data_IF_980083721504
#
_entry.id   IF_980083721504
#
_cell.length_a   1.000
_cell.length_b   1.000
_cell.length_c   1.000
_cell.angle_alpha   90.00
_cell.angle_beta   90.00
_cell.angle_gamma   90.00
#
_symmetry.space_group_name_H-M   'P 1'
#
loop_
_entity.id
_entity.type
_entity.pdbx_description
1 polymer ?
#
# COMPACT_ATOMS: atom_id res chain seq x y z
N UNK A 1 0.40 52.26 -12.21
CA UNK A 1 0.29 50.96 -11.54
C UNK A 1 -0.45 50.15 -12.09
N UNK A 2 -0.05 49.59 -13.14
CA UNK A 2 -0.78 48.12 -13.40
C UNK A 2 -1.26 47.41 -12.78
N UNK A 3 -2.44 47.27 -12.57
CA UNK A 3 -3.38 46.38 -11.91
C UNK A 3 -2.99 44.85 -12.31
N UNK A 4 -2.65 44.06 -12.12
CA UNK A 4 -1.92 42.41 -12.47
C UNK A 4 -3.28 41.73 -12.19
N UNK A 5 -4.00 41.39 -12.59
CA UNK A 5 -5.63 40.14 -12.79
C UNK A 5 -4.72 39.23 -12.32
N UNK A 6 -5.35 38.97 -11.17
CA UNK A 6 -5.48 37.72 -10.49
C UNK A 6 -5.96 36.81 -11.68
N UNK A 7 -5.72 35.61 -12.07
CA UNK A 7 -5.51 34.62 -12.76
C UNK A 7 -7.14 33.93 -12.58
N UNK A 8 -8.04 34.38 -13.10
CA UNK A 8 -9.71 33.80 -13.40
C UNK A 8 -9.44 32.13 -13.27
N UNK A 9 -9.60 31.84 -12.18
CA UNK A 9 -9.73 30.00 -11.73
C UNK A 9 -10.05 29.69 -12.40
N UNK A 10 -9.69 29.24 -13.64
CA UNK A 10 -10.36 27.72 -14.64
C UNK A 10 -11.77 26.99 -13.94
N UNK A 11 -12.96 27.31 -14.39
CA UNK A 11 -14.17 26.52 -13.34
C UNK A 11 -13.91 24.90 -13.72
N UNK A 12 -13.79 24.33 -12.52
CA UNK A 12 -13.41 22.90 -12.25
C UNK A 12 -14.17 22.35 -13.05
N UNK A 13 -14.53 21.62 -14.10
CA UNK A 13 -15.24 20.74 -15.05
C UNK A 13 -15.52 19.33 -14.62
N UNK A 14 -16.13 19.15 -14.88
CA UNK A 14 -16.52 17.58 -14.63
C UNK A 14 -15.47 16.54 -15.04
N UNK A 15 -14.76 17.25 -16.05
CA UNK A 15 -13.58 16.52 -16.69
C UNK A 15 -12.59 16.05 -15.63
N UNK A 16 -12.04 17.27 -14.56
CA UNK A 16 -11.16 17.28 -13.74
C UNK A 16 -11.35 16.44 -12.26
N UNK A 17 -12.94 16.01 -12.21
CA UNK A 17 -13.53 15.03 -11.47
C UNK A 17 -13.21 13.69 -11.87
N UNK A 18 -13.49 13.56 -13.31
CA UNK A 18 -13.55 12.14 -13.50
C UNK A 18 -11.91 11.83 -13.83
N UNK A 19 -10.96 12.56 -14.06
CA UNK A 19 -9.14 12.07 -14.19
C UNK A 19 -9.41 11.74 -12.15
N UNK A 20 -9.64 12.79 -11.68
CA UNK A 20 -9.55 12.85 -10.10
C UNK A 20 -9.89 11.35 -9.66
N UNK A 21 -11.19 10.52 -9.69
CA UNK A 21 -11.49 9.40 -9.75
C UNK A 21 -10.73 8.69 -10.17
N UNK A 22 -10.06 8.44 -11.51
CA UNK A 22 -9.19 7.73 -12.24
C UNK A 22 -8.54 7.67 -11.68
N UNK A 23 -7.48 8.26 -11.18
CA UNK A 23 -6.44 8.01 -10.37
C UNK A 23 -6.32 7.84 -9.09
N UNK A 24 -7.88 8.19 -8.26
CA UNK A 24 -8.14 7.38 -7.10
C UNK A 24 -8.02 6.02 -7.23
N UNK A 25 -8.48 5.69 -8.20
CA UNK A 25 -8.61 3.88 -8.66
C UNK A 25 -7.82 3.27 -8.85
N UNK A 26 -6.80 4.15 -10.17
CA UNK A 26 -5.06 3.64 -9.95
C UNK A 26 -4.99 3.44 -9.17
N UNK A 27 -4.29 4.47 -7.90
CA UNK A 27 -3.58 4.23 -7.04
C UNK A 27 -4.13 2.99 -6.04
N UNK A 28 -5.24 2.81 -6.10
CA UNK A 28 -6.19 1.69 -5.18
C UNK A 28 -5.44 0.35 -6.05
N UNK A 29 -5.82 -0.03 -6.98
CA UNK A 29 -4.94 -0.77 -8.29
C UNK A 29 -3.71 -1.55 -8.07
N UNK A 30 -2.97 0.14 -7.53
CA UNK A 30 -1.83 -0.19 -8.36
C UNK A 30 -0.87 -0.57 -7.12
N UNK A 31 -1.40 0.06 -6.02
CA UNK A 31 -0.83 -0.46 -4.89
C UNK A 31 -1.23 -1.60 -4.34
N UNK A 32 -2.41 -2.30 -4.76
CA UNK A 32 -3.21 -3.73 -4.26
C UNK A 32 -1.55 -5.00 -5.33
N UNK A 33 -1.93 -4.59 -6.57
CA UNK A 33 -0.91 -5.08 -7.11
C UNK A 33 0.43 -5.10 -6.70
N UNK A 34 0.80 -3.90 -6.57
CA UNK A 34 2.57 -3.90 -5.41
C UNK A 34 2.59 -4.95 -4.52
N UNK A 35 1.56 -4.32 -3.50
CA UNK A 35 1.56 -5.48 -2.50
C UNK A 35 1.51 -7.05 -2.52
N UNK A 36 0.81 -7.78 -3.97
CA UNK A 36 0.72 -9.51 -4.19
C UNK A 36 2.11 -9.57 -4.55
N UNK A 37 2.61 -8.65 -5.42
CA UNK A 37 4.04 -8.76 -5.86
C UNK A 37 5.24 -9.45 -4.69
N UNK A 38 5.08 -7.68 -3.44
CA UNK A 38 6.10 -8.32 -2.64
C UNK A 38 5.59 -9.06 -1.28
N UNK A 39 4.60 -9.48 -1.24
CA UNK A 39 4.05 -10.72 -0.54
C UNK A 39 4.47 -11.86 -1.18
N UNK A 40 4.65 -12.50 -2.65
CA UNK A 40 5.08 -13.51 -3.32
C UNK A 40 6.75 -13.60 -3.27
N UNK A 41 7.61 -12.45 -3.26
CA UNK A 41 8.75 -12.20 -3.52
C UNK A 41 9.19 -12.62 -1.89
N UNK A 42 8.52 -12.15 -1.02
CA UNK A 42 8.83 -12.17 0.73
C UNK A 42 8.62 -13.89 0.42
N UNK A 43 7.64 -14.47 -0.06
CA UNK A 43 7.25 -16.40 0.12
C UNK A 43 8.36 -16.52 -0.68
N UNK A 44 8.53 -16.25 -1.79
CA UNK A 44 9.99 -16.90 -2.55
C UNK A 44 10.70 -16.83 -1.83
N UNK A 45 11.79 -15.75 -1.38
CA UNK A 45 13.06 -15.96 -0.60
C UNK A 45 12.14 -16.87 0.50
N UNK A 46 11.61 -17.02 1.12
CA UNK A 46 11.10 -18.12 2.32
C UNK A 46 11.41 -19.47 1.74
N UNK A 47 10.58 -19.96 0.58
CA UNK A 47 10.67 -20.89 0.15
C UNK A 47 12.28 -21.11 -0.34
N UNK A 48 12.94 -20.33 -0.98
CA UNK A 48 14.32 -20.62 -1.28
C UNK A 48 15.30 -21.12 -0.05
N UNK A 49 15.10 -20.47 0.94
CA UNK A 49 15.97 -20.52 2.16
C UNK A 49 15.53 -22.16 2.77
N UNK A 50 13.85 -22.45 2.68
CA UNK A 50 13.97 -23.96 2.92
C UNK A 50 14.76 -24.96 2.21
N UNK A 51 14.38 -24.83 0.91
CA UNK A 51 14.92 -25.73 -0.11
C UNK A 51 16.40 -25.60 0.21
N UNK A 52 17.53 -24.58 0.61
CA UNK A 52 18.79 -24.50 0.51
C UNK A 52 19.01 -25.08 1.98
N UNK A 53 18.29 -25.35 2.91
CA UNK A 53 18.71 -25.77 4.20
C UNK A 53 18.83 -27.26 4.44
N UNK A 54 18.46 -28.16 3.17
CA UNK A 54 18.63 -29.19 3.29
C UNK A 54 20.22 -29.66 2.96
N UNK A 55 20.49 -28.31 2.01
CA UNK A 55 21.80 -28.82 1.35
C UNK A 55 22.93 -27.99 1.75
N UNK A 56 22.97 -26.90 2.09
CA UNK A 56 24.16 -25.40 3.15
C UNK A 56 23.13 -25.08 4.02
N UNK A 57 23.50 -25.42 5.30
CA UNK A 57 23.05 -24.49 6.10
C UNK A 57 23.14 -22.96 6.09
N UNK A 58 24.60 -23.11 6.15
CA UNK A 58 25.21 -21.37 5.83
C UNK A 58 24.32 -20.65 5.39
N UNK A 59 24.25 -20.91 3.72
CA UNK A 59 23.74 -20.12 2.75
C UNK A 59 21.96 -20.24 3.03
N UNK A 60 21.55 -21.19 3.69
CA UNK A 60 20.52 -21.07 3.94
C UNK A 60 19.85 -19.64 5.28
N UNK A 61 20.80 -19.74 5.96
CA UNK A 61 21.09 -18.67 6.92
C UNK A 61 21.02 -17.10 6.46
N UNK A 62 22.07 -16.86 5.65
CA UNK A 62 22.15 -15.75 5.07
C UNK A 62 21.00 -15.29 3.62
N UNK A 63 20.46 -16.39 3.38
CA UNK A 63 18.95 -16.21 2.45
C UNK A 63 17.62 -16.16 3.60
N UNK A 64 17.74 -16.77 4.77
CA UNK A 64 16.57 -16.01 5.82
C UNK A 64 17.09 -14.86 5.89
N UNK A 65 18.21 -14.48 6.32
CA UNK A 65 18.44 -13.07 6.88
C UNK A 65 17.96 -12.08 5.73
N UNK A 66 18.14 -12.44 4.26
CA UNK A 66 17.49 -11.53 3.49
C UNK A 66 16.07 -11.35 3.34
N UNK A 67 15.45 -12.56 3.84
CA UNK A 67 14.05 -12.17 3.49
C UNK A 67 13.25 -11.48 5.03
N UNK A 68 14.59 -11.43 6.19
CA UNK A 68 13.46 -10.67 6.96
C UNK A 68 14.30 -9.18 6.37
N UNK A 69 15.27 -8.69 6.12
CA UNK A 69 15.77 -7.58 4.90
C UNK A 69 14.59 -7.34 4.51
N UNK A 70 13.80 -8.08 3.23
CA UNK A 70 13.16 -8.04 2.41
C UNK A 70 11.44 -7.15 3.12
N UNK A 71 11.12 -7.81 4.27
CA UNK A 71 10.11 -7.86 5.20
C UNK A 71 9.86 -6.35 5.47
N UNK A 72 11.13 -6.19 5.67
CA UNK A 72 11.54 -4.79 6.62
C UNK A 72 11.11 -3.78 5.33
N UNK A 73 12.07 -4.10 3.97
CA UNK A 73 11.70 -2.84 3.16
C UNK A 73 10.14 -3.00 2.44
N UNK A 74 9.66 -4.38 2.29
CA UNK A 74 8.55 -4.13 1.96
C UNK A 74 7.28 -3.17 2.92
N UNK A 75 7.50 -3.32 4.37
CA UNK A 75 7.23 -2.55 5.23
C UNK A 75 7.25 -0.77 4.79
N UNK A 76 8.48 -0.46 4.82
CA UNK A 76 8.93 0.93 4.00
C UNK A 76 8.16 1.57 2.72
N UNK A 77 7.66 0.87 1.37
CA UNK A 77 7.32 0.42 0.32
C UNK A 77 5.83 0.81 0.76
N UNK A 78 5.72 -0.15 1.76
CA UNK A 78 3.79 0.09 1.39
C UNK A 78 3.41 1.67 2.84
N UNK A 79 4.13 1.74 3.25
CA UNK A 79 3.95 3.58 4.19
C UNK A 79 3.74 4.51 2.82
N UNK A 80 5.35 4.47 2.19
CA UNK A 80 5.30 5.39 0.85
C UNK A 80 3.77 5.17 -0.27
N UNK A 81 3.52 3.97 -0.19
CA UNK A 81 1.97 3.56 -0.99
C UNK A 81 0.86 3.93 -0.39
N UNK A 82 0.76 4.33 0.85
CA UNK A 82 -0.55 4.87 1.57
C UNK A 82 -0.53 6.28 1.59
N UNK A 83 0.74 6.67 1.88
CA UNK A 83 0.88 8.44 1.23
C UNK A 83 0.24 8.58 0.08
N UNK A 84 0.67 8.04 -1.17
CA UNK A 84 0.24 8.53 -2.60
C UNK A 84 -1.25 8.06 -2.82
N UNK A 85 -1.99 7.09 -1.79
CA UNK A 85 -2.97 6.96 -2.19
C UNK A 85 -4.23 8.21 -1.46
N UNK A 86 -3.60 8.52 0.03
CA UNK A 86 -4.39 9.52 0.50
C UNK A 86 -4.34 11.01 0.14
N UNK A 87 -2.87 11.11 -0.67
CA UNK A 87 -2.95 12.33 -1.61
C UNK A 87 -3.88 12.49 -2.60
N UNK A 88 -3.79 10.98 -3.18
CA UNK A 88 -4.99 10.90 -4.54
C UNK A 88 -6.41 11.10 -4.05
N UNK A 89 -6.75 9.98 -2.89
CA UNK A 89 -7.94 10.56 -2.29
C UNK A 89 -8.53 12.32 -1.98
N UNK A 90 -7.16 12.48 -1.25
CA UNK A 90 -7.81 13.85 -0.30
C UNK A 90 -7.82 14.82 -1.77
N UNK A 91 -6.97 14.84 -2.58
CA UNK A 91 -7.22 15.51 -3.79
C UNK A 91 -8.79 15.07 -4.54
N UNK A 92 -9.08 14.23 -4.71
CA UNK A 92 -10.68 13.89 -5.66
C UNK A 92 -11.89 14.51 -4.11
N UNK A 93 -11.29 14.64 -2.98
CA UNK A 93 -12.20 14.97 -1.79
C UNK A 93 -12.25 16.99 -2.03
N UNK A 94 -11.16 17.61 -2.38
CA UNK A 94 -11.07 18.64 -2.85
C UNK A 94 -11.85 18.87 -4.04
N UNK A 95 -12.08 18.42 -5.20
CA UNK A 95 -12.46 18.86 -6.18
C UNK A 95 -14.47 18.16 -6.13
N UNK A 96 -14.32 17.19 -5.43
CA UNK A 96 -15.98 17.09 -4.86
C UNK A 96 -17.01 18.36 -3.84
N UNK A 97 -15.79 18.62 -3.55
CA UNK A 97 -16.24 19.94 -2.55
C UNK A 97 -16.16 20.97 -3.20
N UNK A 98 -15.42 21.34 -4.29
CA UNK A 98 -15.53 22.58 -5.11
C UNK A 98 -16.99 22.49 -6.07
N UNK A 99 -16.58 21.15 -6.99
CA UNK A 99 -18.35 21.30 -7.54
C UNK A 99 -19.36 21.58 -6.89
N UNK A 100 -19.21 21.31 -5.33
CA UNK A 100 -21.01 20.93 -4.76
C UNK A 100 -21.27 20.13 -5.01
N UNK A 101 -20.91 18.58 -5.17
CA UNK A 101 -21.48 17.35 -5.65
C UNK A 101 -22.29 17.38 -4.32
N UNK A 102 -23.19 16.20 -4.68
CA UNK A 102 -24.44 16.58 -3.31
C UNK A 102 -24.12 15.35 -2.54
N UNK A 103 -24.82 15.27 -1.11
CA UNK A 103 -23.78 14.27 -0.53
C UNK A 103 -23.80 12.75 -0.78
N UNK A 104 -25.44 12.71 -1.51
CA UNK A 104 -25.26 11.33 -1.87
C UNK A 104 -24.83 11.02 -3.48
N UNK A 105 -24.27 11.59 -4.12
CA UNK A 105 -23.36 11.48 -4.97
C UNK A 105 -22.17 11.71 -4.69
N UNK A 106 -21.56 11.69 -3.88
CA UNK A 106 -20.11 11.24 -3.59
C UNK A 106 -19.82 10.15 -2.97
N UNK A 107 -18.39 9.95 -3.78
CA UNK A 107 -18.21 8.72 -4.04
C UNK A 107 -17.39 8.27 -2.42
N UNK A 108 -18.70 7.75 -1.52
CA UNK A 108 -18.08 6.80 -0.38
C UNK A 108 -17.29 5.23 -0.36
N UNK A 109 -16.19 5.52 -0.34
CA UNK A 109 -15.14 4.01 -0.50
C UNK A 109 -14.73 4.22 0.75
N UNK A 110 -15.18 4.44 1.97
CA UNK A 110 -14.38 4.52 3.03
C UNK A 110 -15.73 4.51 4.39
N UNK A 111 -16.15 5.50 4.10
CA UNK A 111 -17.83 5.89 5.47
C UNK A 111 -18.44 4.65 5.17
N UNK A 112 -19.15 4.13 4.34
CA UNK A 112 -20.08 3.12 4.27
C UNK A 112 -19.33 1.86 4.80
N UNK A 113 -17.86 2.10 5.09
CA UNK A 113 -17.33 0.84 5.65
C UNK A 113 -16.59 1.26 6.76
N UNK A 114 -16.95 2.74 7.15
CA UNK A 114 -16.14 2.99 8.47
C UNK A 114 -17.56 2.85 9.80
N UNK A 115 -18.99 2.99 9.13
CA UNK A 115 -20.50 2.75 9.79
C UNK A 115 -20.27 1.01 10.28
N UNK A 116 -19.90 0.29 9.55
CA UNK A 116 -20.30 -0.59 9.60
C UNK A 116 -18.98 -1.81 10.65
N UNK A 117 -18.96 -1.45 12.02
CA UNK A 117 -17.88 -2.42 12.43
C UNK A 117 -16.53 -2.89 12.58
N UNK A 118 -15.81 -2.29 11.22
CA UNK A 118 -14.30 -2.66 11.06
C UNK A 118 -13.23 -3.05 12.22
N UNK A 119 -13.48 -3.89 12.35
CA UNK A 119 -12.15 -3.95 13.72
C UNK A 119 -10.80 -4.45 13.18
N UNK A 120 -10.89 -4.56 11.89
CA UNK A 120 -9.61 -4.43 11.46
C UNK A 120 -9.18 -3.86 9.78
N UNK A 121 -8.46 -3.20 9.85
CA UNK A 121 -7.74 -2.63 8.26
C UNK A 121 -7.22 -3.20 7.52
N UNK A 122 -7.14 -3.37 6.16
CA UNK A 122 -6.82 -3.91 5.29
C UNK A 122 -4.79 -3.68 5.76
N UNK A 123 -4.30 -3.17 6.30
CA UNK A 123 -2.98 -2.75 6.40
C UNK A 123 -2.26 -3.60 7.57
N UNK A 124 -3.50 -3.43 8.29
CA UNK A 124 -3.47 -4.56 9.63
C UNK A 124 -2.77 -5.94 9.22
N UNK A 125 -3.76 -6.44 8.20
CA UNK A 125 -3.65 -8.02 7.84
C UNK A 125 -2.32 -7.97 7.43
N UNK A 126 -1.81 -7.38 6.26
CA UNK A 126 -0.77 -7.28 5.55
C UNK A 126 0.64 -6.94 6.17
N UNK A 127 0.43 -5.87 7.58
CA UNK A 127 1.56 -6.63 8.46
C UNK A 127 1.67 -7.21 9.59
N UNK A 128 0.48 -8.00 9.52
CA UNK A 128 0.15 -9.18 10.52
C UNK A 128 0.98 -10.41 9.43
N UNK A 129 0.83 -10.57 8.34
CA UNK A 129 1.62 -11.35 6.98
C UNK A 129 2.75 -11.20 7.17
N UNK A 130 3.07 -10.05 6.87
CA UNK A 130 4.54 -9.71 6.48
C UNK A 130 5.22 -9.98 8.30
N UNK A 131 4.88 -9.89 8.91
CA UNK A 131 5.20 -10.32 10.25
C UNK A 131 5.63 -11.61 10.48
N UNK A 132 3.99 -12.32 10.06
CA UNK A 132 4.54 -14.11 10.23
C UNK A 132 5.53 -14.26 9.34
N UNK A 133 5.67 -14.30 8.04
CA UNK A 133 7.06 -14.27 7.35
C UNK A 133 8.22 -13.98 8.15
N UNK A 134 8.40 -12.93 8.23
CA UNK A 134 9.68 -12.42 8.96
C UNK A 134 10.43 -13.20 10.62
N UNK A 135 8.93 -13.73 11.05
CA UNK A 135 8.83 -14.98 12.65
C UNK A 135 9.21 -15.89 12.09
N UNK A 136 8.86 -16.50 10.51
CA UNK A 136 9.41 -18.00 9.88
C UNK A 136 10.73 -17.87 9.50
N UNK A 137 11.23 -16.71 8.88
CA UNK A 137 13.08 -16.75 8.79
C UNK A 137 13.76 -16.47 10.04
N UNK A 138 13.55 -15.87 10.72
CA UNK A 138 14.29 -15.77 12.05
C UNK A 138 14.18 -17.40 12.51
N UNK A 139 12.93 -17.88 13.04
CA UNK A 139 12.92 -19.28 13.57
C UNK A 139 13.79 -20.10 12.75
N UNK A 140 13.65 -20.66 11.57
CA UNK A 140 14.83 -20.91 10.58
C UNK A 140 15.91 -20.83 10.90
N UNK A 141 16.20 -19.47 10.85
CA UNK A 141 17.65 -19.30 10.86
C UNK A 141 18.12 -20.11 12.55
N UNK A 142 17.24 -19.56 13.30
CA UNK A 142 17.81 -20.27 14.68
C UNK A 142 17.16 -22.37 14.35
N UNK A 143 17.01 -22.58 13.99
CA UNK A 143 16.75 -23.69 13.35
C UNK A 143 17.67 -24.67 12.88
N UNK A 144 18.64 -23.97 11.85
CA UNK A 144 19.79 -24.14 10.69
C UNK A 144 20.98 -23.66 11.66
N UNK A 145 20.94 -22.53 12.42
CA UNK A 145 21.90 -22.27 12.81
C UNK A 145 22.58 -22.83 14.36
N UNK A 146 21.41 -23.95 14.78
CA UNK A 146 21.53 -24.62 16.23
C UNK A 146 21.56 -26.35 15.68
#
# INVERSE_FOLDING_TARGET
>A
MSTVAEPESEPIGPDLYRIAVEEYRFQAQFNWNRVQYLLAFNAGILAAGVALAKTSGALAVVVFALGIVACGMTVLVQRVQHNYYRNARDRMRRIEKSLQIDHDALLDTTSTLAGQGRRISVTQILYLLLASIAVADLVSILFVAF
#
